data_IF_748970071080
#
_entry.id   IF_748970071080
#
_cell.length_a   1.000
_cell.length_b   1.000
_cell.length_c   1.000
_cell.angle_alpha   90.00
_cell.angle_beta   90.00
_cell.angle_gamma   90.00
#
_symmetry.space_group_name_H-M   'P 1'
#
loop_
_entity.id
_entity.type
_entity.pdbx_description
1 polymer ?
#
# COMPACT_ATOMS: atom_id res chain seq x y z
N UNK A 1 9.08 22.74 14.82
CA UNK A 1 7.69 22.15 14.89
C UNK A 1 6.43 22.47 14.08
N UNK A 2 5.44 21.99 13.84
CA UNK A 2 4.54 22.35 12.52
C UNK A 2 3.99 23.51 12.67
N UNK A 3 3.89 24.51 11.43
CA UNK A 3 3.51 25.68 11.62
C UNK A 3 2.00 26.08 11.26
N UNK A 4 2.06 25.10 9.83
CA UNK A 4 0.61 25.41 8.76
C UNK A 4 0.98 23.98 8.02
N UNK A 5 -0.43 24.13 7.57
CA UNK A 5 -0.18 22.86 6.25
C UNK A 5 -1.05 23.23 5.37
N UNK A 6 -0.63 22.95 3.93
CA UNK A 6 -1.09 23.21 2.92
C UNK A 6 -1.67 22.14 2.13
N UNK A 7 -2.86 21.98 1.40
CA UNK A 7 -3.25 20.92 0.51
C UNK A 7 -3.53 21.20 -0.79
N UNK A 8 -2.61 20.89 -1.77
CA UNK A 8 -2.13 20.82 -3.36
C UNK A 8 -2.73 20.29 -3.96
N UNK A 9 -3.64 20.63 -5.19
CA UNK A 9 -4.49 19.90 -6.34
C UNK A 9 -3.15 19.63 -7.44
N UNK A 10 -3.50 18.47 -8.21
CA UNK A 10 -2.77 18.21 -9.57
C UNK A 10 -2.76 19.36 -10.10
N UNK A 11 -3.20 20.36 -10.00
CA UNK A 11 -3.23 21.37 -11.30
C UNK A 11 -2.08 22.57 -10.53
N UNK A 12 -2.01 22.42 -9.04
CA UNK A 12 -1.03 23.42 -8.70
C UNK A 12 -2.04 24.52 -7.48
N UNK A 13 -3.31 23.78 -7.74
CA UNK A 13 -4.48 25.44 -6.61
C UNK A 13 -4.14 24.49 -5.32
N UNK A 14 -3.95 25.40 -4.18
CA UNK A 14 -3.93 25.69 -2.67
C UNK A 14 -5.85 25.70 -2.54
N UNK A 15 -6.17 24.61 -2.00
CA UNK A 15 -7.36 24.49 -2.05
C UNK A 15 -8.05 24.31 -0.26
N UNK A 16 -6.97 23.98 0.46
CA UNK A 16 -7.07 24.38 2.20
C UNK A 16 -5.27 24.95 2.59
N UNK A 17 -5.87 25.05 3.65
CA UNK A 17 -5.08 25.85 4.73
C UNK A 17 -5.06 25.93 5.67
N UNK A 18 -4.28 25.21 6.82
CA UNK A 18 -4.57 25.20 8.28
C UNK A 18 -3.21 25.63 8.89
N UNK A 19 -3.35 27.26 10.04
CA UNK A 19 -1.91 27.68 10.51
C UNK A 19 -2.32 27.00 12.07
N UNK A 20 -1.68 26.42 12.75
CA UNK A 20 -1.56 26.32 14.31
C UNK A 20 -0.82 27.48 15.24
N UNK A 21 0.45 28.41 14.94
CA UNK A 21 1.35 28.73 15.21
C UNK A 21 1.18 30.30 14.69
N UNK A 22 1.35 30.66 13.41
CA UNK A 22 1.16 31.84 12.77
C UNK A 22 0.91 31.38 11.72
N UNK A 23 -0.02 32.80 10.75
CA UNK A 23 -0.10 32.57 9.90
C UNK A 23 0.90 32.82 8.86
N UNK A 24 1.22 31.91 7.99
CA UNK A 24 2.41 32.09 7.07
C UNK A 24 1.81 32.19 5.23
N UNK A 25 2.04 33.14 5.05
CA UNK A 25 1.73 33.42 3.65
C UNK A 25 1.69 32.58 2.55
N UNK A 26 0.97 32.19 1.84
CA UNK A 26 0.63 31.18 0.75
C UNK A 26 1.86 31.60 -0.37
N UNK A 27 2.53 32.66 -0.69
CA UNK A 27 3.74 32.55 -1.51
C UNK A 27 5.03 32.21 -0.88
N UNK A 28 5.30 31.10 0.28
CA UNK A 28 6.08 30.35 0.72
C UNK A 28 6.12 28.52 0.19
N UNK A 29 4.72 28.74 -0.48
CA UNK A 29 4.74 27.50 -1.36
C UNK A 29 5.18 27.94 -2.59
N UNK A 30 6.05 28.65 -3.52
CA UNK A 30 5.90 29.39 -4.46
C UNK A 30 7.94 28.38 -4.84
N UNK A 31 8.46 28.02 -3.54
CA UNK A 31 9.61 26.96 -3.29
C UNK A 31 9.02 26.02 -3.85
N UNK A 32 8.30 25.38 -3.36
CA UNK A 32 7.69 23.85 -3.59
C UNK A 32 6.81 23.79 -5.28
N UNK A 33 6.67 25.23 -5.93
CA UNK A 33 6.05 24.83 -7.21
C UNK A 33 7.23 24.96 -7.95
N UNK A 34 8.45 25.65 -7.93
CA UNK A 34 9.59 25.69 -8.66
C UNK A 34 10.02 24.80 -8.47
N UNK A 35 9.93 23.58 -7.17
CA UNK A 35 10.94 22.16 -7.30
C UNK A 35 9.77 20.76 -7.66
N UNK A 36 8.57 21.00 -7.91
CA UNK A 36 7.46 20.62 -8.86
C UNK A 36 7.87 20.93 -10.47
N UNK A 37 8.03 21.88 -10.75
CA UNK A 37 8.49 22.13 -12.29
C UNK A 37 9.52 21.68 -12.67
N UNK A 38 10.63 21.50 -12.10
CA UNK A 38 11.73 21.01 -12.03
C UNK A 38 11.56 19.25 -12.33
N UNK A 39 10.88 18.84 -11.64
CA UNK A 39 10.62 17.36 -11.40
C UNK A 39 10.05 16.96 -12.69
N UNK A 40 10.59 15.48 -13.34
CA UNK A 40 10.73 14.86 -14.16
C UNK A 40 9.13 14.02 -14.24
N UNK A 41 8.48 13.66 -12.84
CA UNK A 41 7.76 13.14 -11.95
C UNK A 41 7.03 13.77 -11.05
N UNK A 42 5.81 13.78 -10.75
CA UNK A 42 5.37 13.69 -9.32
C UNK A 42 6.08 13.81 -8.04
N UNK A 43 6.24 11.82 -8.40
CA UNK A 43 6.99 11.62 -7.18
C UNK A 43 8.77 11.69 -7.28
N UNK A 44 9.06 12.58 -8.01
CA UNK A 44 10.34 12.86 -7.77
C UNK A 44 10.88 14.34 -7.43
N UNK A 45 9.73 14.99 -7.16
CA UNK A 45 9.50 16.32 -5.92
C UNK A 45 10.16 16.18 -4.68
N UNK A 46 11.60 16.70 -4.24
CA UNK A 46 11.82 17.00 -3.30
C UNK A 46 11.14 16.83 -2.13
N UNK A 47 10.65 16.06 -0.99
CA UNK A 47 10.01 15.85 0.27
C UNK A 47 10.76 16.67 1.36
N UNK A 48 11.52 17.72 0.96
CA UNK A 48 12.37 18.23 1.85
C UNK A 48 12.75 19.34 1.15
N UNK A 49 12.44 20.57 0.97
CA UNK A 49 12.87 21.78 -0.06
C UNK A 49 12.92 23.09 1.83
N UNK A 50 14.37 23.69 1.37
CA UNK A 50 14.91 24.69 2.52
C UNK A 50 14.60 25.72 1.98
N UNK A 51 13.87 26.46 2.79
CA UNK A 51 13.98 28.00 1.64
C UNK A 51 14.64 29.05 3.24
N UNK A 52 14.25 30.49 2.78
CA UNK A 52 15.25 31.60 3.79
C UNK A 52 14.81 31.28 4.98
N UNK A 53 13.54 31.25 5.53
CA UNK A 53 12.94 30.98 6.73
C UNK A 53 12.48 29.82 7.16
N UNK A 54 11.85 29.03 6.35
CA UNK A 54 10.86 27.76 7.02
C UNK A 54 11.26 26.45 5.95
N UNK A 55 11.19 25.57 6.69
CA UNK A 55 11.30 24.25 5.27
C UNK A 55 9.99 23.84 4.94
N UNK A 56 10.07 23.59 4.02
CA UNK A 56 8.76 22.51 3.11
C UNK A 56 9.07 20.85 3.44
N UNK A 57 8.16 20.71 4.42
CA UNK A 57 8.28 18.88 3.98
C UNK A 57 7.20 18.89 3.48
N UNK A 58 6.94 17.77 1.98
CA UNK A 58 5.71 17.37 1.65
C UNK A 58 5.86 15.86 1.25
N UNK A 59 4.13 15.40 1.16
CA UNK A 59 4.20 14.36 0.57
C UNK A 59 3.30 14.20 -0.82
N UNK A 60 3.13 12.96 -1.28
CA UNK A 60 2.01 12.92 -2.44
C UNK A 60 1.27 11.45 -1.96
N UNK A 61 0.03 11.89 -1.63
CA UNK A 61 -0.72 11.01 -2.02
C UNK A 61 -2.25 11.13 -2.31
N UNK A 62 -2.98 10.26 -3.01
CA UNK A 62 -4.29 10.68 -3.50
C UNK A 62 -4.33 11.51 -4.65
N UNK A 63 -3.00 11.83 -5.07
CA UNK A 63 -3.56 12.89 -6.46
C UNK A 63 -3.25 14.52 -5.89
N UNK A 64 -2.93 14.37 -4.50
CA UNK A 64 -3.02 15.87 -2.99
C UNK A 64 -1.72 16.06 -2.71
N UNK A 65 -0.92 16.94 -2.77
CA UNK A 65 0.42 17.04 -2.15
C UNK A 65 -0.49 17.67 -0.49
N UNK A 66 0.54 17.01 0.33
CA UNK A 66 0.33 17.69 1.74
C UNK A 66 1.49 18.43 2.09
N UNK A 67 1.62 19.50 2.11
CA UNK A 67 2.84 20.41 2.25
C UNK A 67 2.93 21.23 4.10
N UNK A 68 3.52 20.86 4.73
CA UNK A 68 3.77 21.37 5.82
C UNK A 68 4.74 22.46 6.09
N UNK A 69 4.58 23.38 6.92
CA UNK A 69 5.42 24.49 6.89
C UNK A 69 6.15 24.57 8.19
N UNK A 70 7.81 24.30 8.48
CA UNK A 70 8.68 24.07 9.38
C UNK A 70 9.35 25.59 9.78
N UNK A 71 9.14 26.42 10.78
CA UNK A 71 10.48 27.04 11.14
C UNK A 71 11.68 27.20 11.99
N UNK A 72 11.81 26.04 12.93
CA UNK A 72 12.85 25.38 13.45
C UNK A 72 12.89 24.03 12.97
N UNK A 73 13.94 23.67 12.55
CA UNK A 73 14.83 22.00 12.76
C UNK A 73 13.63 21.48 13.35
N UNK A 74 13.18 20.59 12.74
CA UNK A 74 12.80 19.04 13.55
C UNK A 74 12.91 17.59 12.56
N UNK A 75 13.44 16.52 13.12
CA UNK A 75 13.30 15.63 12.17
C UNK A 75 12.13 14.98 10.83
N UNK A 76 12.64 15.44 9.64
CA UNK A 76 12.01 15.31 8.76
C UNK A 76 10.76 13.88 8.41
N UNK A 77 11.14 13.00 9.10
CA UNK A 77 9.97 11.88 9.32
C UNK A 77 9.24 12.03 10.29
N UNK A 78 9.47 12.46 11.18
CA UNK A 78 8.01 13.00 11.97
C UNK A 78 6.86 13.27 11.33
N UNK A 79 7.32 14.79 10.69
CA UNK A 79 6.34 14.89 9.86
C UNK A 79 6.07 14.68 8.70
N UNK A 80 6.62 13.94 7.98
CA UNK A 80 6.54 12.91 6.99
C UNK A 80 5.53 12.03 7.75
N UNK A 81 5.64 11.40 8.37
CA UNK A 81 4.76 10.46 9.04
C UNK A 81 2.76 10.99 9.71
N UNK A 82 2.94 11.77 10.44
CA UNK A 82 2.59 12.79 10.77
C UNK A 82 1.31 13.30 9.75
N UNK A 83 2.22 13.75 8.02
CA UNK A 83 0.91 13.76 7.08
C UNK A 83 0.28 12.70 6.68
N UNK A 84 0.77 11.63 6.56
CA UNK A 84 0.85 10.35 5.99
C UNK A 84 -0.90 9.91 7.34
N UNK A 85 -0.70 10.41 8.24
CA UNK A 85 -1.47 10.13 9.63
C UNK A 85 -3.05 10.66 9.02
N UNK A 86 -2.66 12.04 8.63
CA UNK A 86 -3.74 13.43 8.21
C UNK A 86 -4.11 12.79 7.00
N UNK A 87 -3.52 11.86 5.71
CA UNK A 87 -4.54 11.91 4.73
C UNK A 87 -5.20 10.46 5.17
N UNK A 88 -4.61 9.44 6.07
CA UNK A 88 -5.33 8.09 6.18
C UNK A 88 -6.97 8.38 7.26
N UNK A 89 -6.38 9.59 7.95
CA UNK A 89 -7.71 10.14 8.63
C UNK A 89 -8.94 10.28 7.93
N UNK A 90 -8.56 11.15 7.02
CA UNK A 90 -9.67 11.89 5.55
C UNK A 90 -10.15 10.39 5.20
N UNK A 91 -9.11 9.21 4.47
CA UNK A 91 -10.10 7.91 4.18
C UNK A 91 -10.48 7.11 4.99
N UNK A 92 -10.69 7.34 6.22
CA UNK A 92 -11.20 6.66 7.41
C UNK A 92 -12.51 7.21 7.73
N UNK A 93 -12.93 8.73 7.15
CA UNK A 93 -13.53 8.91 7.63
C UNK A 93 -14.55 9.81 6.84
N UNK A 94 -14.20 9.87 5.04
CA UNK A 94 -14.74 9.97 4.20
C UNK A 94 -14.79 9.10 3.22
N UNK A 95 -14.39 7.82 3.09
CA UNK A 95 -14.34 6.62 2.61
C UNK A 95 -13.34 7.15 1.78
N UNK A 96 -12.62 7.91 1.25
CA UNK A 96 -11.55 8.60 0.00
C UNK A 96 -10.81 9.73 0.44
N UNK A 97 -9.78 10.08 0.13
CA UNK A 97 -9.22 11.10 0.29
C UNK A 97 -8.77 11.88 -1.15
N UNK A 98 -9.78 12.59 -1.00
CA UNK A 98 -10.03 12.98 -2.61
C UNK A 98 -10.23 14.89 -2.80
N UNK A 99 -10.16 15.51 -3.47
CA UNK A 99 -10.33 17.42 -3.17
C UNK A 99 -11.64 17.03 -3.15
N UNK A 100 -12.72 16.58 -3.50
CA UNK A 100 -13.75 17.02 -3.64
C UNK A 100 -14.56 16.23 -1.67
N UNK A 101 -14.12 14.93 -1.38
CA UNK A 101 -14.63 14.76 -0.41
C UNK A 101 -14.31 15.46 0.90
N UNK A 102 -12.72 16.24 0.69
CA UNK A 102 -12.35 17.41 1.77
C UNK A 102 -12.88 18.37 1.45
N UNK A 103 -13.16 19.38 0.20
CA UNK A 103 -13.90 20.26 0.08
C UNK A 103 -15.46 19.83 1.07
N UNK A 104 -15.92 19.21 0.58
CA UNK A 104 -17.67 18.42 0.92
C UNK A 104 -17.57 19.07 2.51
N UNK A 105 -16.70 18.08 3.41
CA UNK A 105 -16.25 17.97 4.54
C UNK A 105 -15.74 18.97 5.28
N UNK A 106 -15.62 20.43 4.97
CA UNK A 106 -14.43 21.37 5.24
C UNK A 106 -14.77 21.54 6.82
N UNK A 107 -15.42 21.50 7.20
CA UNK A 107 -15.89 21.71 8.61
C UNK A 107 -15.11 20.91 9.45
N UNK A 108 -15.51 19.16 9.27
CA UNK A 108 -14.90 18.34 9.94
C UNK A 108 -13.32 17.98 9.65
N UNK A 109 -13.14 18.39 8.57
CA UNK A 109 -12.01 18.30 8.42
C UNK A 109 -10.95 19.23 9.17
N UNK A 110 -11.14 20.70 9.57
CA UNK A 110 -10.66 21.51 10.37
C UNK A 110 -10.92 21.23 11.92
N UNK A 111 -11.67 20.52 12.27
CA UNK A 111 -12.14 20.39 13.70
C UNK A 111 -11.49 18.98 14.10
N UNK A 112 -10.68 18.23 12.67
CA UNK A 112 -9.51 16.75 13.12
C UNK A 112 -8.41 17.54 12.95
N UNK A 113 -8.21 18.42 12.27
CA UNK A 113 -7.16 18.97 12.45
C UNK A 113 -6.52 20.35 13.30
N UNK A 114 -7.46 20.05 13.91
CA UNK A 114 -7.05 20.88 15.13
C UNK A 114 -6.95 20.16 16.81
N UNK A 115 -7.49 19.01 16.28
CA UNK A 115 -7.60 17.62 17.65
C UNK A 115 -6.57 16.59 17.20
N UNK A 116 -5.74 16.54 15.98
CA UNK A 116 -5.05 15.59 16.08
C UNK A 116 -3.16 16.74 15.99
N UNK A 117 -3.37 17.82 15.84
CA UNK A 117 -2.53 18.80 16.29
C UNK A 117 -2.39 20.33 17.10
N UNK A 118 -1.54 20.37 17.99
CA UNK A 118 -1.99 21.22 18.86
C UNK A 118 -0.72 22.10 19.11
N UNK A 119 -0.49 23.51 18.19
CA UNK A 119 0.90 24.19 18.99
C UNK A 119 1.99 23.71 18.08
N UNK A 120 1.44 22.85 16.98
CA UNK A 120 2.59 22.11 16.19
C UNK A 120 3.12 20.92 16.74
N UNK A 121 2.72 20.62 17.50
CA UNK A 121 2.56 19.01 18.00
C UNK A 121 1.22 18.35 17.86
N UNK A 122 1.66 16.58 17.37
CA UNK A 122 1.17 15.82 17.15
C UNK A 122 0.08 15.43 18.94
N UNK A 123 -0.94 15.49 18.93
CA UNK A 123 -1.50 14.94 20.19
C UNK A 123 -2.42 13.97 19.61
N UNK A 124 -3.71 13.85 19.21
CA UNK A 124 -4.75 12.33 18.93
C UNK A 124 -4.46 11.95 17.67
N UNK A 125 -4.12 11.00 17.09
CA UNK A 125 -4.10 11.12 15.75
C UNK A 125 -4.43 9.65 15.36
N UNK A 126 -5.15 8.75 16.55
CA UNK A 126 -5.37 7.58 16.62
C UNK A 126 -7.40 7.95 16.08
N UNK A 127 -7.69 7.16 15.23
CA UNK A 127 -8.81 7.18 14.16
C UNK A 127 -9.93 6.29 15.07
N UNK A 128 -10.16 5.68 15.83
CA UNK A 128 -10.58 5.27 17.16
C UNK A 128 -10.98 6.47 18.05
N UNK A 129 -9.68 6.98 18.70
CA UNK A 129 -10.23 8.20 19.95
C UNK A 129 -11.03 9.41 18.39
N UNK A 130 -10.33 10.20 17.64
CA UNK A 130 -10.66 10.81 16.51
C UNK A 130 -12.65 10.87 16.18
N UNK A 131 -13.09 9.61 16.07
CA UNK A 131 -14.31 9.06 15.72
C UNK A 131 -15.01 9.25 16.90
N UNK A 132 -14.44 9.37 18.18
CA UNK A 132 -15.19 9.45 19.33
C UNK A 132 -15.47 11.18 20.11
N UNK A 133 -14.41 11.83 19.58
CA UNK A 133 -14.28 13.66 20.12
C UNK A 133 -15.06 14.07 18.82
N UNK A 134 -14.90 13.34 17.14
CA UNK A 134 -15.26 14.25 16.06
C UNK A 134 -15.78 12.85 15.16
N UNK A 135 -17.49 12.95 15.14
CA UNK A 135 -18.30 12.11 14.90
C UNK A 135 -18.08 12.27 13.19
N UNK A 136 -18.36 10.71 12.39
CA UNK A 136 -18.11 10.92 11.08
C UNK A 136 -19.33 11.42 10.58
N UNK A 137 -19.42 11.91 9.19
CA UNK A 137 -20.45 12.50 8.97
C UNK A 137 -21.19 10.81 8.03
N UNK A 138 -22.38 10.92 8.64
CA UNK A 138 -23.55 9.86 8.11
C UNK A 138 -24.28 10.07 7.03
N UNK A 139 -25.11 10.08 6.14
CA UNK A 139 -26.47 10.31 5.53
C UNK A 139 -27.20 10.21 5.63
N UNK A 140 -27.32 9.63 7.16
CA UNK A 140 -29.23 9.44 7.64
C UNK A 140 -28.90 11.00 8.55
N UNK A 141 -27.53 11.74 9.61
CA UNK A 141 -27.06 12.12 10.54
C UNK A 141 -26.97 13.80 9.77
N UNK A 142 -26.63 13.84 8.48
CA UNK A 142 -26.46 15.88 7.89
C UNK A 142 -28.18 15.73 8.09
N UNK A 143 -29.48 15.23 7.85
CA UNK A 143 -30.71 15.49 7.88
C UNK A 143 -30.94 15.79 9.19
N UNK A 144 -30.57 14.73 9.93
CA UNK A 144 -30.91 15.32 11.79
C UNK A 144 -30.29 16.32 12.22
N UNK A 145 -28.87 16.45 12.10
CA UNK A 145 -28.17 17.86 12.76
C UNK A 145 -29.02 18.76 11.81
N UNK A 146 -29.35 18.92 10.58
CA UNK A 146 -29.90 20.64 9.99
C UNK A 146 -31.23 20.16 10.82
N UNK A 147 -31.96 19.42 11.19
CA UNK A 147 -33.28 19.50 11.36
C UNK A 147 -33.06 19.88 13.22
N UNK A 148 -32.17 19.40 13.94
CA UNK A 148 -32.01 19.65 15.95
C UNK A 148 -30.74 20.42 15.98
N UNK A 149 -30.30 21.26 15.45
CA UNK A 149 -28.68 22.19 15.45
C UNK A 149 -27.90 21.82 16.27
N UNK A 150 -27.50 20.32 16.67
CA UNK A 150 -27.00 19.45 17.33
C UNK A 150 -25.33 19.13 16.49
N UNK A 151 -24.63 19.56 17.55
CA UNK A 151 -23.21 19.62 16.69
C UNK A 151 -22.11 18.24 16.20
N UNK A 152 -20.93 18.39 15.57
CA UNK A 152 -20.85 17.09 14.99
C UNK A 152 -19.46 16.50 16.46
N UNK A 153 -19.32 17.43 17.38
CA UNK A 153 -18.40 17.21 18.39
C UNK A 153 -19.01 16.37 19.51
N UNK A 154 -18.46 15.73 19.84
CA UNK A 154 -19.02 14.67 21.37
C UNK A 154 -18.99 15.15 22.53
N UNK A 155 -20.38 15.50 23.20
CA UNK A 155 -20.38 16.20 24.38
C UNK A 155 -19.24 15.38 25.97
N UNK A 156 -19.18 14.68 25.46
CA UNK A 156 -18.17 13.59 27.01
C UNK A 156 -16.39 13.38 26.17
N UNK A 157 -15.53 13.71 26.82
CA UNK A 157 -13.89 13.30 26.77
C UNK A 157 -14.19 12.11 26.45
N UNK A 158 -13.19 11.41 25.31
CA UNK A 158 -13.10 9.86 25.21
C UNK A 158 -12.39 9.37 26.60
N UNK A 159 -12.57 7.88 27.18
CA UNK A 159 -12.22 7.62 28.20
C UNK A 159 -11.28 7.12 27.38
N UNK A 160 -10.58 7.08 26.07
CA UNK A 160 -9.44 6.21 25.84
C UNK A 160 -7.92 7.24 25.90
N UNK A 161 -8.50 9.06 26.13
CA UNK A 161 -7.37 9.80 26.27
C UNK A 161 -6.71 9.83 27.15
N UNK A 162 -6.99 9.12 28.09
CA UNK A 162 -6.01 8.80 29.36
C UNK A 162 -5.94 7.40 29.90
N UNK A 163 -6.09 6.40 28.84
CA UNK A 163 -5.72 5.24 28.80
C UNK A 163 -4.21 5.16 28.05
N UNK A 164 -3.59 3.77 28.55
CA UNK A 164 -2.36 3.42 28.10
C UNK A 164 -3.15 2.96 26.96
N UNK A 165 -4.27 2.50 26.84
CA UNK A 165 -4.80 1.93 25.25
C UNK A 165 -5.56 2.76 24.54
N UNK A 166 -4.71 3.74 23.58
CA UNK A 166 -5.16 4.77 22.53
C UNK A 166 -6.32 4.19 21.78
N UNK A 167 -5.73 3.53 21.36
CA UNK A 167 -6.29 3.06 19.70
C UNK A 167 -7.41 2.27 19.79
N UNK A 168 -8.02 1.96 21.24
CA UNK A 168 -9.41 0.56 21.40
C UNK A 168 -10.35 1.52 22.43
N UNK A 169 -11.80 1.37 21.74
CA UNK A 169 -12.21 2.32 23.34
C UNK A 169 -12.95 1.27 23.77
N UNK A 170 -13.51 1.81 24.98
CA UNK A 170 -14.11 0.85 25.43
C UNK A 170 -15.59 0.69 25.58
N UNK A 171 -16.42 0.06 25.90
CA UNK A 171 -17.92 -0.33 25.68
C UNK A 171 -18.62 -0.75 24.39
N UNK A 172 -17.16 -1.16 23.36
CA UNK A 172 -17.47 -2.02 22.01
C UNK A 172 -18.51 -3.18 21.99
N UNK A 173 -19.43 -3.30 21.15
CA UNK A 173 -20.57 -4.20 21.36
C UNK A 173 -20.89 -4.86 19.93
N UNK A 174 -20.65 -6.28 19.50
CA UNK A 174 -20.73 -6.75 18.84
C UNK A 174 -21.64 -7.53 18.95
N UNK A 175 -23.07 -8.38 17.77
CA UNK A 175 -23.91 -9.18 17.83
C UNK A 175 -23.01 -10.29 17.79
N UNK A 176 -21.97 -10.18 16.55
CA UNK A 176 -21.33 -11.33 16.57
C UNK A 176 -19.76 -11.31 16.23
N UNK A 177 -19.05 -11.65 17.11
CA UNK A 177 -17.94 -11.35 17.65
C UNK A 177 -16.48 -12.28 16.55
N UNK A 178 -16.04 -11.88 16.14
CA UNK A 178 -15.37 -12.21 14.90
C UNK A 178 -13.62 -11.60 15.00
N UNK A 179 -12.73 -11.74 14.44
CA UNK A 179 -11.20 -11.50 14.36
C UNK A 179 -10.89 -12.45 13.08
N UNK A 180 -10.45 -12.01 11.74
CA UNK A 180 -10.04 -12.23 10.76
C UNK A 180 -8.72 -11.11 10.52
N UNK A 181 -7.78 -12.21 9.99
CA UNK A 181 -6.27 -12.15 9.85
C UNK A 181 -5.78 -12.32 8.56
N UNK A 182 -5.70 -11.25 7.29
CA UNK A 182 -5.21 -11.84 6.17
C UNK A 182 -3.52 -11.26 5.92
N UNK A 183 -2.72 -12.59 5.94
CA UNK A 183 -1.37 -12.60 5.79
C UNK A 183 -1.62 -12.62 4.14
N UNK A 184 -0.47 -11.49 3.67
CA UNK A 184 -0.41 -11.21 2.19
C UNK A 184 0.78 -10.75 2.18
N UNK A 185 1.64 -11.52 1.12
CA UNK A 185 3.13 -11.88 0.58
C UNK A 185 2.99 -10.99 -0.77
N UNK A 186 3.50 -10.39 -0.87
CA UNK A 186 4.56 -9.65 -2.40
C UNK A 186 5.80 -10.39 -2.57
N UNK A 187 5.96 -10.93 -3.63
CA UNK A 187 7.65 -11.73 -4.29
C UNK A 187 7.77 -10.17 -4.67
N UNK A 188 8.80 -10.06 -4.50
CA UNK A 188 10.01 -9.36 -5.87
C UNK A 188 10.79 -10.26 -6.12
N UNK A 189 11.06 -10.45 -7.52
CA UNK A 189 11.62 -11.16 -7.83
C UNK A 189 12.61 -10.83 -9.93
N UNK A 190 13.83 -11.20 -9.52
CA UNK A 190 14.46 -11.10 -10.81
C UNK A 190 15.45 -12.12 -11.09
N UNK A 191 14.47 -12.88 -12.06
CA UNK A 191 15.46 -13.89 -12.91
C UNK A 191 16.26 -13.66 -13.94
N UNK A 192 16.91 -14.35 -13.91
CA UNK A 192 18.14 -14.22 -14.99
C UNK A 192 17.56 -14.76 -16.55
N UNK A 193 18.22 -14.79 -17.74
CA UNK A 193 17.95 -15.35 -19.24
C UNK A 193 18.17 -17.33 -19.04
N UNK A 194 18.68 -17.22 -18.12
CA UNK A 194 18.64 -18.83 -18.22
C UNK A 194 17.63 -20.00 -16.99
N UNK A 195 17.02 -18.20 -16.47
CA UNK A 195 15.92 -19.16 -15.85
C UNK A 195 16.26 -19.00 -13.80
N UNK A 196 17.50 -18.86 -13.62
CA UNK A 196 17.99 -18.89 -12.59
C UNK A 196 17.75 -17.52 -11.88
N UNK A 197 17.18 -17.14 -10.17
CA UNK A 197 17.23 -16.37 -9.66
C UNK A 197 18.55 -15.70 -8.65
N UNK A 198 18.57 -14.45 -9.42
CA UNK A 198 19.11 -13.35 -9.40
C UNK A 198 19.04 -12.54 -8.04
N UNK A 199 18.03 -12.08 -7.78
CA UNK A 199 17.01 -11.63 -6.52
C UNK A 199 16.09 -11.87 -6.18
N UNK A 200 15.72 -12.05 -5.09
CA UNK A 200 14.36 -12.38 -4.75
C UNK A 200 14.32 -11.63 -3.03
N UNK A 201 13.00 -11.80 -2.69
CA UNK A 201 12.34 -10.67 -1.44
C UNK A 201 11.10 -10.66 -1.30
N UNK A 202 10.92 -11.29 -0.27
CA UNK A 202 9.28 -11.44 0.07
C UNK A 202 9.04 -10.26 1.33
N UNK A 203 7.54 -9.52 0.86
CA UNK A 203 7.55 -8.55 2.05
C UNK A 203 6.18 -8.64 1.57
N UNK A 204 5.95 -9.03 3.47
CA UNK A 204 4.58 -9.23 4.05
C UNK A 204 4.47 -8.17 5.06
N UNK A 205 2.62 -8.61 4.80
CA UNK A 205 1.57 -8.03 5.53
C UNK A 205 0.81 -8.90 6.56
N UNK A 206 0.43 -8.21 7.80
CA UNK A 206 -0.87 -9.07 8.46
C UNK A 206 -1.65 -7.92 8.27
N UNK A 207 -2.97 -7.98 7.70
CA UNK A 207 -4.15 -7.06 7.74
C UNK A 207 -5.16 -7.78 8.81
N UNK A 208 -5.37 -6.83 9.52
CA UNK A 208 -6.42 -7.57 10.18
C UNK A 208 -8.08 -7.23 10.82
N UNK A 209 -8.99 -7.97 10.32
CA UNK A 209 -10.58 -7.09 10.82
C UNK A 209 -10.99 -7.71 11.77
N UNK A 210 -11.24 -6.88 13.07
CA UNK A 210 -11.30 -7.21 14.30
C UNK A 210 -12.53 -6.63 14.57
N UNK A 211 -13.59 -7.58 15.04
CA UNK A 211 -15.13 -7.19 15.70
C UNK A 211 -15.14 -8.06 17.14
N UNK A 212 -14.64 -7.36 17.74
CA UNK A 212 -14.65 -7.97 19.14
C UNK A 212 -14.97 -7.13 19.84
N UNK A 213 -16.75 -7.31 21.15
CA UNK A 213 -16.86 -6.47 22.43
C UNK A 213 -16.03 -6.56 23.11
N UNK A 214 -15.65 -5.22 23.96
CA UNK A 214 -15.09 -5.41 25.36
C UNK A 214 -13.80 -4.81 25.10
N UNK A 215 -12.81 -5.53 25.76
CA UNK A 215 -10.89 -5.33 25.58
C UNK A 215 -10.85 -6.42 25.38
N UNK A 216 -10.73 -7.07 24.32
CA UNK A 216 -9.95 -8.70 24.45
C UNK A 216 -8.62 -8.33 24.53
N UNK A 217 -7.84 -9.13 25.13
CA UNK A 217 -6.65 -9.58 25.07
C UNK A 217 -6.17 -10.30 24.25
N UNK A 218 -5.37 -10.35 22.41
CA UNK A 218 -5.38 -11.21 21.96
C UNK A 218 -3.75 -12.08 22.03
N UNK A 219 -3.64 -13.08 21.74
CA UNK A 219 -2.11 -14.01 21.36
C UNK A 219 -2.07 -14.69 20.49
N UNK A 220 -1.16 -14.23 19.35
CA UNK A 220 -1.07 -14.44 17.89
C UNK A 220 0.24 -15.24 18.03
N UNK A 221 0.46 -16.39 17.77
CA UNK A 221 1.66 -17.04 17.18
C UNK A 221 1.64 -18.14 16.14
N UNK A 222 2.79 -18.24 15.30
CA UNK A 222 3.04 -18.36 14.24
C UNK A 222 3.77 -20.01 14.71
N UNK A 223 3.61 -20.82 13.63
CA UNK A 223 4.09 -22.30 13.44
C UNK A 223 5.77 -22.03 13.67
N UNK A 224 6.15 -21.05 12.68
CA UNK A 224 8.05 -20.89 12.83
C UNK A 224 7.96 -19.03 12.73
N UNK A 225 8.26 -18.44 13.72
CA UNK A 225 8.38 -17.22 14.00
C UNK A 225 9.66 -16.73 13.57
N UNK A 226 10.68 -17.71 13.11
CA UNK A 226 11.64 -17.23 12.84
C UNK A 226 11.60 -16.83 11.13
N UNK A 227 10.73 -16.72 10.28
CA UNK A 227 10.72 -16.60 9.15
C UNK A 227 10.18 -15.24 9.34
N UNK A 228 9.78 -14.44 9.96
CA UNK A 228 9.67 -13.07 10.18
C UNK A 228 11.08 -11.86 10.79
N UNK A 229 11.94 -11.39 9.61
CA UNK A 229 12.48 -10.51 9.45
C UNK A 229 12.21 -9.30 9.64
N UNK A 230 13.25 -8.05 9.98
CA UNK A 230 12.37 -6.82 10.25
C UNK A 230 11.13 -6.45 10.19
N UNK A 231 10.26 -6.79 11.04
CA UNK A 231 9.31 -6.83 11.80
C UNK A 231 9.05 -5.29 12.33
N UNK A 232 8.30 -5.07 11.47
CA UNK A 232 7.32 -3.34 12.21
C UNK A 232 6.22 -3.31 12.54
N UNK A 233 5.55 -3.33 13.64
CA UNK A 233 4.88 -3.35 14.60
C UNK A 233 3.51 -2.09 14.64
N UNK A 234 2.43 -2.56 14.62
CA UNK A 234 1.33 -1.74 15.02
C UNK A 234 1.49 -1.58 16.49
N UNK A 235 1.22 0.16 17.46
CA UNK A 235 1.48 0.32 18.68
C UNK A 235 0.80 -0.48 19.77
N UNK A 236 -0.36 -1.07 18.83
CA UNK A 236 -1.13 -2.02 20.10
C UNK A 236 -0.38 -3.84 20.81
N UNK A 237 0.85 -3.92 19.81
CA UNK A 237 1.92 -5.07 20.09
C UNK A 237 2.57 -4.60 21.27
N UNK A 238 2.76 -5.39 22.45
CA UNK A 238 3.15 -5.32 23.07
C UNK A 238 4.93 -6.05 22.84
N UNK A 239 5.94 -5.20 22.53
CA UNK A 239 7.24 -5.13 21.94
C UNK A 239 8.12 -6.19 23.12
N UNK A 240 8.11 -6.31 24.16
CA UNK A 240 8.73 -6.65 25.48
C UNK A 240 8.34 -8.38 25.19
N UNK A 241 7.00 -8.67 24.46
CA UNK A 241 6.70 -10.14 24.54
C UNK A 241 7.31 -11.14 23.05
N UNK A 242 6.99 -10.12 22.13
CA UNK A 242 7.59 -10.25 21.09
C UNK A 242 9.20 -10.57 20.88
N UNK A 243 9.92 -9.68 22.10
CA UNK A 243 11.08 -9.76 21.54
C UNK A 243 11.76 -11.37 22.32
N UNK A 244 10.75 -11.73 23.61
CA UNK A 244 11.33 -13.10 24.65
C UNK A 244 10.81 -14.21 24.21
N UNK A 245 9.07 -14.37 23.64
CA UNK A 245 8.55 -15.19 22.98
C UNK A 245 8.12 -15.67 21.57
N UNK A 246 8.25 -14.36 20.87
CA UNK A 246 8.22 -14.29 19.47
C UNK A 246 6.63 -14.54 19.45
N UNK A 247 5.82 -13.99 20.31
CA UNK A 247 4.53 -14.23 20.15
C UNK A 247 3.84 -12.80 19.99
N UNK A 248 3.25 -12.53 19.21
CA UNK A 248 1.70 -11.26 19.03
C UNK A 248 1.29 -10.77 20.24
N UNK A 249 1.33 -10.40 21.34
CA UNK A 249 0.13 -10.09 22.10
C UNK A 249 -0.18 -8.69 22.03
N UNK A 250 -1.45 -8.32 22.12
CA UNK A 250 -1.84 -7.25 22.08
C UNK A 250 -3.57 -6.95 22.13
N UNK A 251 -3.97 -5.93 22.48
CA UNK A 251 -5.49 -5.25 22.76
C UNK A 251 -5.60 -4.53 21.02
N UNK A 252 -6.25 -4.95 20.44
CA UNK A 252 -6.52 -4.81 19.13
C UNK A 252 -7.42 -3.60 18.81
N UNK A 253 -6.66 -2.25 18.42
CA UNK A 253 -8.08 -1.75 17.23
C UNK A 253 -9.38 -2.21 17.06
N UNK A 254 -10.41 -1.31 16.66
CA UNK A 254 -11.74 -1.88 16.16
C UNK A 254 -11.67 -1.81 15.12
N UNK A 255 -12.19 -2.97 14.20
CA UNK A 255 -12.33 -2.81 12.92
C UNK A 255 -11.07 -3.06 11.86
N UNK A 256 -10.41 -2.16 11.07
CA UNK A 256 -9.23 -2.94 10.38
C UNK A 256 -8.39 -1.72 10.03
N UNK A 257 -7.28 -2.63 10.69
CA UNK A 257 -5.83 -1.92 10.58
C UNK A 257 -5.54 -3.11 10.25
N UNK A 258 -3.51 -2.81 9.83
CA UNK A 258 -2.50 -3.46 9.73
C UNK A 258 -1.50 -4.14 11.25
N UNK A 259 -1.23 -5.10 11.25
CA UNK A 259 -1.38 -5.55 12.94
C UNK A 259 0.50 -5.51 12.74
N UNK A 260 0.86 -6.14 11.71
CA UNK A 260 2.23 -6.25 11.38
C UNK A 260 2.88 -5.74 9.62
N UNK A 261 3.65 -5.18 9.46
CA UNK A 261 4.70 -5.72 8.47
C UNK A 261 5.94 -6.36 8.19
N UNK A 262 6.23 -7.42 7.74
CA UNK A 262 7.78 -8.11 8.13
C UNK A 262 8.44 -8.48 6.51
N UNK A 263 9.49 -8.31 6.69
CA UNK A 263 10.19 -9.37 5.21
C UNK A 263 10.42 -10.39 5.42
N UNK A 264 11.03 -11.23 5.04
CA UNK A 264 11.78 -12.40 4.86
C UNK A 264 13.30 -12.26 4.01
N UNK A 265 13.97 -12.52 5.24
CA UNK A 265 15.39 -12.81 4.26
C UNK A 265 16.19 -13.18 3.45
N UNK A 266 16.90 -12.90 2.69
CA UNK A 266 17.15 -13.71 1.17
C UNK A 266 17.74 -14.98 1.72
N UNK A 267 18.70 -14.88 2.88
CA UNK A 267 19.16 -15.80 3.76
C UNK A 267 18.48 -17.39 3.58
N UNK A 268 17.01 -17.49 3.39
CA UNK A 268 16.27 -18.14 3.34
C UNK A 268 15.93 -18.35 1.82
N UNK A 269 15.62 -19.42 1.16
CA UNK A 269 15.58 -19.96 0.13
C UNK A 269 14.16 -19.52 -0.69
N UNK A 270 14.15 -18.45 -1.35
CA UNK A 270 12.83 -17.55 -1.39
C UNK A 270 12.25 -18.90 -2.59
N UNK A 271 11.01 -19.46 -2.60
CA UNK A 271 10.60 -20.04 -3.35
C UNK A 271 9.83 -19.34 -4.44
N UNK A 272 10.07 -19.97 -5.73
CA UNK A 272 9.76 -18.89 -6.79
C UNK A 272 8.49 -19.46 -7.48
N UNK A 273 7.04 -19.08 -7.95
CA UNK A 273 5.99 -20.06 -8.07
C UNK A 273 5.88 -19.96 -9.45
N UNK A 274 6.94 -19.15 -10.50
CA UNK A 274 6.20 -19.17 -11.92
C UNK A 274 7.62 -19.39 -12.48
N UNK A 275 7.80 -19.92 -13.33
CA UNK A 275 8.61 -20.03 -14.66
C UNK A 275 8.41 -19.21 -15.92
N UNK A 276 9.69 -18.68 -16.48
CA UNK A 276 9.15 -18.34 -17.50
C UNK A 276 10.42 -18.87 -18.95
N UNK A 277 9.42 -19.31 -19.62
CA UNK A 277 10.41 -19.76 -21.12
C UNK A 277 10.27 -19.11 -22.12
N UNK A 278 11.60 -18.32 -22.53
CA UNK A 278 11.41 -17.45 -23.61
C UNK A 278 12.36 -17.52 -24.74
N UNK A 279 11.93 -17.34 -26.07
CA UNK A 279 13.08 -17.41 -27.13
C UNK A 279 12.26 -15.81 -27.76
N UNK A 280 13.25 -14.85 -27.22
CA UNK A 280 12.97 -13.39 -28.04
C UNK A 280 14.88 -13.41 -29.25
N UNK A 281 14.49 -12.84 -30.21
CA UNK A 281 15.22 -12.52 -31.16
C UNK A 281 14.64 -11.79 -31.91
N UNK A 282 15.95 -10.45 -32.48
CA UNK A 282 15.75 -9.84 -33.56
C UNK A 282 16.66 -10.16 -34.62
N UNK A 283 16.32 -10.45 -35.90
CA UNK A 283 17.26 -10.93 -36.95
C UNK A 283 18.18 -9.47 -37.13
N UNK A 284 19.32 -9.51 -37.59
CA UNK A 284 20.10 -9.00 -38.57
C UNK A 284 19.77 -8.27 -39.81
N UNK A 285 19.55 -7.10 -40.08
CA UNK A 285 19.46 -6.78 -41.37
C UNK A 285 18.01 -7.36 -42.03
N UNK A 286 17.13 -7.48 -40.84
CA UNK A 286 15.75 -7.93 -41.33
C UNK A 286 14.90 -7.56 -40.36
N UNK A 287 13.80 -6.49 -41.20
CA UNK A 287 12.30 -5.74 -40.58
C UNK A 287 11.79 -6.85 -39.46
N UNK A 288 12.38 -7.69 -39.30
CA UNK A 288 11.58 -9.25 -38.41
C UNK A 288 12.34 -9.82 -37.11
N UNK A 289 11.39 -9.88 -36.13
CA UNK A 289 11.93 -10.61 -34.91
C UNK A 289 11.05 -11.70 -34.65
N UNK A 290 11.13 -12.54 -33.94
CA UNK A 290 10.61 -13.56 -33.23
C UNK A 290 10.26 -13.53 -31.82
N UNK A 291 8.74 -13.95 -31.17
CA UNK A 291 8.01 -13.77 -30.29
C UNK A 291 8.26 -15.01 -29.34
N UNK A 292 8.53 -16.08 -28.82
CA UNK A 292 8.04 -16.94 -28.29
C UNK A 292 7.91 -17.00 -26.46
N UNK A 293 6.74 -16.87 -25.43
CA UNK A 293 7.01 -17.06 -24.25
C UNK A 293 6.21 -18.25 -23.83
N UNK A 294 6.62 -18.43 -23.15
CA UNK A 294 5.81 -19.84 -21.99
C UNK A 294 5.87 -19.61 -20.76
N UNK A 295 4.33 -19.52 -19.83
CA UNK A 295 4.52 -19.41 -18.75
C UNK A 295 3.98 -20.73 -17.67
N UNK A 296 4.59 -20.67 -16.87
CA UNK A 296 4.09 -22.03 -16.02
C UNK A 296 4.26 -22.40 -14.58
N UNK A 297 4.11 -22.98 -13.97
CA UNK A 297 3.66 -22.93 -12.24
C UNK A 297 5.66 -23.70 -12.23
N UNK A 298 6.05 -23.06 -11.03
CA UNK A 298 7.14 -23.40 -10.33
C UNK A 298 7.19 -24.73 -8.90
N UNK A 299 7.47 -23.34 -7.86
CA UNK A 299 6.98 -23.59 -6.70
C UNK A 299 6.07 -23.13 -5.93
N UNK A 300 4.64 -23.55 -6.42
CA UNK A 300 3.11 -23.16 -6.29
C UNK A 300 2.60 -23.78 -5.14
N UNK A 301 3.54 -25.07 -4.69
CA UNK A 301 2.26 -25.69 -3.29
C UNK A 301 1.31 -26.67 -4.12
N UNK A 302 1.00 -26.53 -5.29
CA UNK A 302 -0.15 -27.36 -5.50
C UNK A 302 -1.19 -26.33 -5.88
N UNK A 303 -0.97 -24.92 -5.10
CA UNK A 303 -1.86 -23.86 -5.25
C UNK A 303 -2.26 -23.13 -6.19
N UNK A 304 -3.35 -22.52 -7.14
CA UNK A 304 -4.11 -22.21 -8.28
C UNK A 304 -3.06 -21.03 -8.31
N UNK A 305 -2.37 -20.82 -9.44
CA UNK A 305 -1.56 -19.60 -9.94
C UNK A 305 -2.79 -18.62 -11.05
N UNK A 306 -3.19 -17.57 -10.67
CA UNK A 306 -4.52 -16.95 -11.38
C UNK A 306 -4.03 -15.18 -11.95
N UNK A 307 -4.76 -14.63 -12.31
CA UNK A 307 -4.51 -12.90 -12.64
C UNK A 307 -3.25 -13.04 -12.98
N UNK A 308 -3.02 -13.73 -13.83
CA UNK A 308 -1.58 -13.61 -14.76
C UNK A 308 -1.19 -12.95 -15.71
N UNK A 309 -0.90 -11.89 -15.41
CA UNK A 309 -0.59 -10.95 -16.80
C UNK A 309 1.10 -10.62 -17.20
N UNK A 310 1.62 -10.89 -18.39
CA UNK A 310 2.57 -10.29 -18.98
C UNK A 310 2.70 -8.83 -19.48
N UNK A 311 3.47 -8.13 -19.09
CA UNK A 311 3.68 -6.52 -19.64
C UNK A 311 5.42 -6.62 -20.09
N UNK A 312 5.50 -6.25 -21.23
CA UNK A 312 6.97 -6.27 -22.08
C UNK A 312 6.78 -4.57 -22.66
N UNK A 313 7.97 -4.14 -22.44
CA UNK A 313 8.15 -2.76 -22.72
C UNK A 313 9.05 -3.15 -24.02
N UNK A 314 8.57 -3.15 -25.31
CA UNK A 314 9.14 -3.18 -26.49
C UNK A 314 10.35 -2.29 -26.88
N UNK A 315 11.21 -2.69 -27.61
CA UNK A 315 12.06 -1.22 -28.21
C UNK A 315 11.22 -0.43 -28.82
N UNK A 316 12.16 0.52 -29.21
CA UNK A 316 11.30 1.45 -29.63
C UNK A 316 10.95 1.30 -31.90
N UNK A 317 12.00 0.55 -32.07
CA UNK A 317 11.51 0.29 -33.68
C UNK A 317 10.85 -0.98 -33.84
N UNK A 318 10.03 -1.27 -32.79
CA UNK A 318 8.89 -2.35 -33.35
C UNK A 318 7.83 -1.71 -33.32
N UNK A 319 6.99 -2.12 -34.60
CA UNK A 319 5.87 -1.17 -35.40
C UNK A 319 4.98 -1.87 -34.52
N UNK A 320 4.62 -3.31 -34.76
CA UNK A 320 3.60 -4.07 -34.47
C UNK A 320 3.81 -5.43 -34.18
N UNK A 321 3.01 -6.46 -33.07
CA UNK A 321 3.53 -7.87 -33.41
C UNK A 321 2.03 -8.69 -33.86
N UNK A 322 2.42 -9.80 -34.23
CA UNK A 322 1.66 -10.57 -35.28
C UNK A 322 1.59 -12.09 -34.50
N UNK A 323 1.20 -12.08 -32.97
CA UNK A 323 1.34 -12.91 -32.19
C UNK A 323 0.00 -13.94 -32.30
N UNK A 324 0.03 -15.56 -31.49
CA UNK A 324 -1.15 -16.09 -31.67
C UNK A 324 -0.96 -16.87 -29.89
N UNK A 325 -1.87 -16.66 -29.25
CA UNK A 325 -1.68 -16.80 -27.86
C UNK A 325 -2.44 -18.49 -27.82
N UNK A 326 -1.76 -19.52 -27.03
CA UNK A 326 -2.70 -20.81 -26.70
C UNK A 326 -3.72 -20.33 -25.61
N UNK A 327 -3.91 -19.30 -24.90
CA UNK A 327 -4.70 -18.91 -23.61
C UNK A 327 -4.67 -17.76 -23.92
N UNK A 328 -5.59 -17.24 -23.02
CA UNK A 328 -5.57 -15.64 -22.74
C UNK A 328 -5.39 -14.67 -23.90
N UNK A 329 -5.89 -13.56 -24.02
CA UNK A 329 -5.24 -12.64 -24.98
C UNK A 329 -4.13 -11.33 -24.89
N UNK A 330 -3.97 -10.80 -26.29
CA UNK A 330 -3.12 -10.14 -25.84
C UNK A 330 -3.29 -8.96 -26.70
N UNK A 331 -2.61 -7.71 -26.01
CA UNK A 331 -3.18 -5.96 -26.93
C UNK A 331 -1.38 -5.67 -26.82
N UNK A 332 -1.46 -5.35 -27.82
CA UNK A 332 0.19 -4.23 -28.17
C UNK A 332 -0.67 -2.85 -28.34
N UNK A 333 0.15 -1.72 -27.38
CA UNK A 333 -0.10 -0.91 -27.77
C UNK A 333 1.33 0.21 -28.88
N UNK A 334 1.34 0.19 -29.84
CA UNK A 334 2.20 0.89 -31.16
C UNK A 334 2.88 2.23 -30.82
N UNK A 335 1.86 2.78 -30.03
CA UNK A 335 2.78 4.51 -29.23
C UNK A 335 3.51 4.34 -27.73
N UNK A 336 2.76 3.43 -26.97
CA UNK A 336 3.49 3.52 -26.04
C UNK A 336 4.48 2.52 -25.68
N UNK A 337 4.42 1.38 -27.00
CA UNK A 337 5.41 0.19 -27.46
C UNK A 337 5.10 -0.66 -26.16
N UNK A 338 4.17 -0.80 -25.62
CA UNK A 338 3.54 -1.69 -24.74
C UNK A 338 2.65 -2.99 -25.17
N UNK A 339 3.36 -4.48 -25.05
CA UNK A 339 2.65 -5.60 -24.80
C UNK A 339 2.36 -6.04 -23.86
N UNK A 340 0.73 -5.90 -24.10
CA UNK A 340 0.11 -7.03 -22.58
C UNK A 340 -0.09 -8.14 -22.89
N UNK A 341 0.01 -9.26 -22.38
CA UNK A 341 -0.78 -10.40 -22.25
C UNK A 341 -1.58 -10.98 -20.92
N UNK A 342 -2.78 -10.81 -21.02
CA UNK A 342 -3.52 -11.88 -20.25
C UNK A 342 -4.07 -12.91 -19.92
N UNK A 343 -3.26 -13.79 -19.17
CA UNK A 343 -3.14 -15.30 -19.61
C UNK A 343 -4.15 -15.58 -18.40
N UNK A 344 -5.00 -14.90 -17.54
CA UNK A 344 -5.82 -15.17 -16.68
C UNK A 344 -5.26 -16.59 -15.52
N UNK A 345 -5.77 -17.89 -15.58
CA UNK A 345 -5.70 -18.79 -14.74
C UNK A 345 -4.70 -20.31 -15.35
N UNK A 346 -3.33 -20.30 -14.72
CA UNK A 346 -2.58 -21.10 -15.18
C UNK A 346 -3.27 -22.75 -14.69
N UNK A 347 -3.40 -23.50 -16.22
CA UNK A 347 -3.69 -24.74 -15.62
C UNK A 347 -2.85 -25.47 -16.29
N UNK A 348 -2.48 -26.63 -15.12
CA UNK A 348 -0.56 -27.08 -15.43
C UNK A 348 -0.95 -28.09 -17.04
N UNK A 349 -2.07 -28.68 -17.51
CA UNK A 349 -2.47 -29.57 -18.44
C UNK A 349 -2.33 -29.11 -19.95
N UNK A 350 -2.01 -28.05 -20.08
CA UNK A 350 -2.07 -27.22 -21.12
C UNK A 350 -1.31 -26.13 -21.06
N UNK A 351 0.02 -25.34 -20.70
CA UNK A 351 1.21 -24.45 -20.36
C UNK A 351 0.73 -23.02 -21.85
N UNK A 352 0.22 -22.34 -21.36
CA UNK A 352 -0.05 -21.15 -21.84
C UNK A 352 1.34 -20.48 -22.15
N UNK A 353 1.02 -19.95 -23.39
CA UNK A 353 1.96 -19.68 -24.72
C UNK A 353 1.28 -18.50 -25.70
N UNK A 354 2.43 -17.42 -25.60
CA UNK A 354 2.24 -16.64 -26.74
C UNK A 354 3.14 -16.41 -27.48
N UNK A 355 3.16 -16.51 -28.99
CA UNK A 355 4.23 -16.95 -30.09
C UNK A 355 3.64 -15.92 -31.77
N UNK A 356 5.03 -15.63 -31.83
CA UNK A 356 4.81 -15.33 -33.24
C UNK A 356 5.37 -14.45 -34.00
N UNK A 357 5.68 -13.22 -34.86
CA UNK A 357 6.12 -12.92 -35.30
C UNK A 357 6.53 -10.76 -35.09
N UNK A 358 7.42 -10.50 -34.56
CA UNK A 358 7.83 -9.16 -34.37
C UNK A 358 7.96 -8.08 -35.87
N UNK A 359 7.42 -7.45 -35.93
CA UNK A 359 7.81 -6.44 -37.39
C UNK A 359 8.10 -5.15 -36.57
N UNK A 360 9.31 -5.12 -36.85
CA UNK A 360 10.71 -3.57 -37.10
C UNK A 360 10.26 -2.72 -37.98
N UNK A 361 10.92 -1.33 -37.53
CA UNK A 361 11.46 -0.37 -38.85
C UNK A 361 12.38 -0.98 -39.71
N UNK A 362 11.72 -0.32 -41.10
CA UNK A 362 12.63 -1.19 -41.77
C UNK A 362 14.27 -0.34 -42.22
N UNK A 363 15.34 -0.93 -42.07
CA UNK A 363 16.15 -0.14 -41.59
C UNK A 363 16.52 -0.07 -40.59
N UNK A 364 16.24 -0.03 -39.43
CA UNK A 364 16.35 0.38 -37.75
C UNK A 364 17.23 -0.65 -37.54
N UNK A 365 18.29 -0.16 -36.88
CA UNK A 365 19.30 -1.26 -35.99
C UNK A 365 18.99 -1.62 -35.16
N UNK A 366 19.24 -3.54 -34.95
CA UNK A 366 18.96 -4.28 -34.33
C UNK A 366 18.95 -3.78 -32.47
N UNK A 367 18.08 -4.11 -31.67
CA UNK A 367 17.84 -3.68 -30.41
C UNK A 367 18.92 -4.18 -29.94
N UNK A 368 19.67 -3.15 -29.60
CA UNK A 368 21.12 -3.60 -28.45
C UNK A 368 20.46 -5.13 -27.45
N UNK A 369 19.35 -4.84 -26.70
CA UNK A 369 18.93 -6.18 -25.62
C UNK A 369 17.59 -6.15 -25.88
N UNK A 370 17.35 -7.61 -25.49
CA UNK A 370 16.48 -8.30 -25.54
C UNK A 370 15.50 -7.14 -24.04
N UNK A 371 13.94 -7.59 -24.63
CA UNK A 371 12.88 -6.45 -23.65
C UNK A 371 12.69 -7.36 -21.93
N UNK A 372 12.90 -6.68 -20.97
CA UNK A 372 12.33 -7.49 -19.66
C UNK A 372 11.16 -8.19 -20.08
N UNK A 373 10.53 -9.47 -19.27
CA UNK A 373 9.12 -9.64 -18.52
C UNK A 373 8.46 -9.19 -17.81
N UNK A 374 7.54 -8.34 -17.46
CA UNK A 374 7.38 -8.21 -16.05
C UNK A 374 5.95 -8.99 -15.82
N UNK A 375 6.00 -10.03 -14.80
CA UNK A 375 4.63 -10.94 -14.63
C UNK A 375 4.31 -10.68 -13.52
N UNK A 376 2.99 -10.47 -13.72
CA UNK A 376 1.73 -10.12 -12.27
C UNK A 376 1.12 -11.31 -11.99
N UNK A 377 0.74 -12.17 -10.73
CA UNK A 377 0.57 -12.94 -10.68
C UNK A 377 -0.73 -12.87 -8.93
N UNK A 378 -1.44 -13.89 -8.71
CA UNK A 378 -1.85 -14.12 -7.57
C UNK A 378 -2.42 -15.35 -7.20
N UNK A 379 -2.28 -15.98 -5.82
CA UNK A 379 -2.24 -17.56 -5.65
C UNK A 379 -2.66 -17.08 -4.18
N UNK A 380 -4.40 -17.67 -4.36
CA UNK A 380 -4.14 -17.63 -2.91
C UNK A 380 -4.22 -19.35 -2.09
N UNK A 381 -4.79 -18.93 -0.70
CA UNK A 381 -4.70 -20.00 0.38
C UNK A 381 -2.43 -20.52 0.33
N UNK A 382 -1.90 -19.35 0.67
CA UNK A 382 -0.66 -19.75 0.18
C UNK A 382 0.08 -18.39 0.35
N UNK A 383 0.51 -18.84 1.45
CA UNK A 383 2.10 -17.54 1.92
C UNK A 383 3.13 -18.16 1.57
N UNK A 384 3.73 -17.79 0.58
CA UNK A 384 5.23 -17.96 -0.44
C UNK A 384 6.12 -18.80 0.70
N UNK A 385 6.72 -17.66 1.41
CA UNK A 385 7.69 -18.02 2.85
C UNK A 385 7.41 -19.49 3.85
N UNK A 386 6.13 -19.44 3.47
CA UNK A 386 5.56 -21.17 4.31
C UNK A 386 4.95 -20.64 6.06
N UNK A 387 4.99 -18.93 6.33
CA UNK A 387 4.59 -18.56 7.05
C UNK A 387 2.93 -19.27 7.45
N UNK A 388 2.88 -19.90 8.91
CA UNK A 388 1.47 -20.31 9.31
C UNK A 388 1.56 -19.79 10.33
N UNK A 389 0.19 -19.48 10.82
CA UNK A 389 -0.25 -19.38 11.93
C UNK A 389 -1.00 -20.19 12.87
N UNK A 390 -0.43 -20.56 13.54
CA UNK A 390 -0.57 -21.76 14.80
C UNK A 390 -1.67 -21.68 15.32
N UNK A 391 -1.82 -20.10 16.54
CA UNK A 391 -2.69 -20.23 17.12
C UNK A 391 -3.32 -18.79 17.64
N UNK A 392 -4.23 -18.32 17.78
CA UNK A 392 -4.64 -17.53 18.74
C UNK A 392 -5.52 -17.42 19.43
N UNK A 393 -5.21 -17.03 20.50
CA UNK A 393 -6.12 -17.04 22.06
C UNK A 393 -6.57 -15.82 21.76
N UNK A 394 -7.60 -15.60 22.78
CA UNK A 394 -8.19 -14.42 23.59
C UNK A 394 -8.07 -14.71 25.22
N UNK A 395 -7.78 -13.52 25.67
CA UNK A 395 -8.54 -13.06 27.31
C UNK A 395 -8.69 -11.85 27.28
N UNK A 396 -10.00 -12.13 28.53
CA UNK A 396 -10.37 -10.65 29.36
C UNK A 396 -11.98 -10.94 29.21
N UNK A 397 -12.29 -11.54 27.95
CA UNK A 397 -13.52 -11.39 27.47
C UNK A 397 -14.51 -13.21 27.73
N UNK A 398 -15.38 -13.28 27.92
CA UNK A 398 -15.73 -14.66 28.18
C UNK A 398 -16.74 -15.50 26.74
N UNK A 399 -17.05 -14.54 25.79
CA UNK A 399 -17.39 -15.19 24.42
C UNK A 399 -16.25 -15.84 23.48
N UNK A 400 -17.09 -16.66 22.83
CA UNK A 400 -16.00 -17.58 21.56
C UNK A 400 -15.67 -16.96 20.34
N UNK A 401 -15.47 -15.59 20.33
CA UNK A 401 -15.19 -14.87 18.55
C UNK A 401 -14.79 -16.28 17.55
N UNK A 402 -15.50 -16.05 16.48
CA UNK A 402 -15.18 -16.57 15.21
C UNK A 402 -13.75 -16.25 14.89
N UNK A 403 -12.87 -16.79 14.36
CA UNK A 403 -11.55 -16.60 14.21
C UNK A 403 -11.14 -17.02 12.71
N UNK A 404 -10.78 -16.06 11.59
CA UNK A 404 -10.53 -16.61 10.42
C UNK A 404 -8.98 -16.36 9.50
N UNK A 405 -8.46 -16.80 9.04
CA UNK A 405 -7.06 -16.24 8.83
C UNK A 405 -6.96 -16.97 7.21
N UNK A 406 -6.62 -15.96 6.09
CA UNK A 406 -6.25 -16.06 4.53
C UNK A 406 -4.86 -15.89 4.70
N UNK A 407 -4.49 -16.48 3.39
CA UNK A 407 -3.15 -16.68 2.88
C UNK A 407 -2.83 -15.98 1.40
N UNK A 408 -2.60 -14.97 1.44
CA UNK A 408 -2.48 -14.57 0.04
C UNK A 408 -1.01 -14.27 -0.30
N UNK A 409 -0.22 -14.76 -1.89
CA UNK A 409 1.07 -14.46 -2.58
C UNK A 409 0.45 -13.71 -3.58
N UNK A 410 1.14 -12.65 -3.89
CA UNK A 410 0.91 -11.92 -5.28
C UNK A 410 2.41 -11.36 -5.63
N UNK A 411 2.42 -11.15 -6.82
CA UNK A 411 3.35 -10.48 -7.33
C UNK A 411 3.81 -8.93 -6.92
N UNK A 412 5.39 -9.03 -6.75
CA UNK A 412 5.31 -7.27 -6.70
C UNK A 412 6.23 -6.96 -7.52
N UNK A 413 7.39 -6.50 -7.87
CA UNK A 413 8.45 -6.17 -8.99
C UNK A 413 9.11 -7.53 -8.87
N UNK A 414 7.92 -8.48 -10.27
CA UNK A 414 8.39 -9.67 -10.51
C UNK A 414 9.10 -9.80 -11.97
N UNK A 415 10.21 -9.32 -12.45
CA UNK A 415 10.84 -9.56 -13.81
C UNK A 415 12.07 -10.68 -13.69
N UNK A 416 11.70 -11.21 -15.23
CA UNK A 416 12.33 -11.99 -15.76
C UNK A 416 13.22 -11.10 -17.21
N UNK A 417 14.60 -11.53 -16.87
CA UNK A 417 15.97 -11.50 -18.18
C UNK A 417 15.59 -11.83 -19.47
N UNK A 418 15.97 -11.37 -20.71
CA UNK A 418 15.65 -12.28 -21.52
C UNK A 418 17.06 -12.35 -22.37
#
# INVERSE_FOLDING_TARGET
MIHSLFLINCSGDIFLEKHWKSVVSQSVCDYFFEAQEKAIDVENVPPVISTPHHYLISIYRDKIFFVSVIQTEVPPLFVIEFLHRVADTFQDYFGECSETAIKDNVVIVYELLEEMLDNGFPLATESNILKELIKPPTILRSVVNSITGSSNVGDTLPTGQLSNIPWRRAGVKYTNNEAYFDVIEEIDAIIDKSGSTVFAEIQGVIDSCIKLSGMPDLSLSFMNPRLLDDVSFHPCIRFKRWESERVLSFIPPDGNFRLISYRVSSQNLVAIPVYVKHMISFKENSSSGRFDVTIGPKQNMGKTVEGVVMTVHMPKAVLNMNLTATQGSYTFDPVTKVLTWDVGKITPQKLPNLKGIVNLQSGAPKPEENPSLNIQFKIQQLAISGLKVNRLDMYGEKYKPFKGVKYITKAGKFQVRT
#
